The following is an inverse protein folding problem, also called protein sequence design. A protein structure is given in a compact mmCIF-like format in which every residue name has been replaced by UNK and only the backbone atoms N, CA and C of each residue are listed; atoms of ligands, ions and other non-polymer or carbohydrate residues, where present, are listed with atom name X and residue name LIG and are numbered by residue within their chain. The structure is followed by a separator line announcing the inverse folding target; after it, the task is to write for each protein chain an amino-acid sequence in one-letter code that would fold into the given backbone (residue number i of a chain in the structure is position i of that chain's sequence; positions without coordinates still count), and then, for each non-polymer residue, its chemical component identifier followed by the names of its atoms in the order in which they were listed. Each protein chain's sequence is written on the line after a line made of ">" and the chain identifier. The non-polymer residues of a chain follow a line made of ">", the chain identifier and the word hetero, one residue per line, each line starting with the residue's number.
data_IF_330603524982
#
_entry.id   IF_330603524982
#
_cell.length_a   1.000
_cell.length_b   1.000
_cell.length_c   1.000
_cell.angle_alpha   90.00
_cell.angle_beta   90.00
_cell.angle_gamma   90.00
#
_symmetry.space_group_name_H-M   'P 1'
#
loop_
_entity.id
_entity.type
_entity.pdbx_description
1 polymer ?
#
# COMPACT_ATOMS: atom_id res chain seq x y z
N UNK A 1 65.04 40.90 -20.15
CA UNK A 1 65.62 39.84 -19.99
C UNK A 1 66.52 39.84 -19.03
N UNK A 2 65.70 40.63 -17.72
CA UNK A 2 66.18 40.56 -16.16
C UNK A 2 65.42 39.61 -14.83
N UNK A 3 64.48 40.11 -15.32
CA UNK A 3 63.18 39.08 -14.21
C UNK A 3 62.98 37.59 -14.54
N UNK A 4 63.59 36.64 -15.57
CA UNK A 4 63.64 35.33 -15.57
C UNK A 4 64.33 35.21 -14.87
N UNK A 5 65.89 34.97 -14.45
CA UNK A 5 67.19 34.95 -13.21
C UNK A 5 66.41 34.67 -11.63
N UNK A 6 65.32 35.56 -11.29
CA UNK A 6 64.74 35.62 -9.55
C UNK A 6 64.18 34.42 -9.38
N UNK A 7 63.22 34.09 -10.51
CA UNK A 7 62.01 33.05 -10.23
C UNK A 7 62.28 31.62 -9.92
N UNK A 8 64.05 31.42 -10.56
CA UNK A 8 64.63 29.74 -10.12
C UNK A 8 64.91 29.36 -9.07
N UNK A 9 65.83 30.67 -8.20
CA UNK A 9 66.12 30.51 -6.89
C UNK A 9 65.19 30.18 -5.98
N UNK A 10 63.88 31.07 -6.65
CA UNK A 10 62.52 30.67 -5.40
C UNK A 10 62.42 29.03 -5.59
N UNK A 11 61.76 28.95 -6.64
CA UNK A 11 61.59 27.19 -6.61
C UNK A 11 62.56 26.54 -6.13
N UNK A 12 63.67 26.73 -6.59
CA UNK A 12 64.94 25.63 -5.66
C UNK A 12 64.56 26.07 -3.82
N UNK A 13 64.59 26.79 -3.12
CA UNK A 13 64.00 26.84 -2.09
C UNK A 13 62.96 26.52 -1.66
N UNK A 14 62.08 26.97 -2.12
CA UNK A 14 60.79 25.83 -1.98
C UNK A 14 60.71 24.40 -1.92
N UNK A 15 61.44 23.77 -2.80
CA UNK A 15 61.62 22.70 -3.11
C UNK A 15 62.38 21.75 -2.32
N UNK A 16 63.51 22.63 -1.64
CA UNK A 16 64.69 22.31 -0.69
C UNK A 16 63.74 22.39 1.25
N UNK A 17 62.50 23.19 0.91
CA UNK A 17 62.51 23.38 2.23
C UNK A 17 61.10 22.44 2.19
N UNK A 18 60.36 21.95 1.29
CA UNK A 18 59.45 20.86 1.08
C UNK A 18 60.29 19.46 1.52
N UNK A 19 61.63 19.37 1.01
CA UNK A 19 62.26 18.08 1.23
C UNK A 19 62.61 17.90 2.90
N UNK A 20 62.86 18.93 3.39
CA UNK A 20 63.07 18.59 4.68
C UNK A 20 61.78 19.14 5.54
N UNK A 21 60.91 19.33 4.83
CA UNK A 21 59.63 19.21 6.14
C UNK A 21 58.97 18.16 5.76
N UNK A 22 58.87 16.83 4.64
CA UNK A 22 58.37 15.65 5.05
C UNK A 22 59.59 14.52 5.32
N UNK A 23 60.82 14.95 5.81
CA UNK A 23 61.50 14.01 6.77
C UNK A 23 61.57 13.74 8.25
N UNK A 24 59.79 13.29 8.21
CA UNK A 24 59.38 13.36 9.86
C UNK A 24 60.06 11.60 9.85
N UNK A 25 60.98 11.32 10.94
CA UNK A 25 61.54 10.42 10.88
C UNK A 25 60.53 9.34 12.05
N UNK A 26 59.85 8.51 11.13
CA UNK A 26 58.81 7.26 11.55
C UNK A 26 59.36 6.64 12.56
N UNK A 27 59.61 7.12 13.88
CA UNK A 27 60.04 6.17 15.10
C UNK A 27 58.76 4.83 14.49
N UNK A 28 59.42 3.75 14.43
CA UNK A 28 58.80 2.35 14.46
C UNK A 28 59.09 2.13 16.18
N UNK A 29 57.45 1.84 16.45
CA UNK A 29 57.44 1.62 18.20
C UNK A 29 57.99 0.18 17.71
N UNK A 30 58.85 -0.77 18.65
CA UNK A 30 58.80 -2.05 18.82
C UNK A 30 57.74 -2.81 19.27
N UNK A 31 57.47 -3.74 19.17
CA UNK A 31 55.81 -4.54 19.33
C UNK A 31 56.34 -4.97 20.84
N UNK A 32 56.83 -4.63 21.87
CA UNK A 32 57.94 -4.91 23.40
C UNK A 32 57.39 -3.79 24.13
N UNK A 33 56.13 -4.55 24.59
CA UNK A 33 55.89 -4.39 26.15
C UNK A 33 56.96 -5.16 27.29
N UNK A 34 56.80 -4.22 28.39
CA UNK A 34 57.33 -4.54 29.37
C UNK A 34 57.00 -5.93 29.94
N UNK A 35 55.73 -6.61 29.53
CA UNK A 35 55.10 -7.80 29.77
C UNK A 35 55.19 -8.76 28.63
N UNK A 36 55.05 -8.45 27.44
CA UNK A 36 55.06 -9.21 26.09
C UNK A 36 55.63 -8.57 24.91
N UNK A 37 56.24 -9.32 24.56
CA UNK A 37 56.59 -9.23 23.21
C UNK A 37 56.18 -10.40 22.09
N UNK A 38 56.28 -9.89 20.79
CA UNK A 38 55.49 -10.20 19.56
C UNK A 38 56.55 -10.81 18.64
N UNK A 39 57.28 -12.05 18.90
CA UNK A 39 58.19 -12.39 17.96
C UNK A 39 57.58 -13.30 16.46
N UNK A 40 57.94 -12.60 15.55
CA UNK A 40 57.70 -13.06 14.33
C UNK A 40 56.42 -12.30 13.41
N UNK A 41 55.86 -11.39 13.67
CA UNK A 41 54.72 -10.06 13.05
C UNK A 41 55.31 -10.13 11.31
N UNK A 42 55.01 -11.06 10.39
CA UNK A 42 54.95 -10.26 9.38
C UNK A 42 54.00 -9.65 8.73
N UNK A 43 54.07 -8.11 8.74
CA UNK A 43 52.69 -7.16 7.79
C UNK A 43 52.85 -7.80 6.44
N UNK A 44 52.17 -8.35 5.78
CA UNK A 44 51.92 -8.61 4.55
C UNK A 44 51.77 -7.34 3.67
N UNK A 45 52.34 -6.97 2.75
CA UNK A 45 52.41 -5.39 2.06
C UNK A 45 51.19 -5.27 1.41
N UNK A 46 49.99 -5.21 1.83
CA UNK A 46 48.79 -4.77 1.51
C UNK A 46 47.66 -4.04 2.48
N UNK A 47 48.18 -2.70 2.44
CA UNK A 47 47.65 -1.86 3.15
C UNK A 47 47.47 -0.32 2.89
N UNK A 48 46.44 -0.06 1.87
CA UNK A 48 46.51 0.78 1.32
C UNK A 48 45.65 1.66 2.33
N UNK A 49 46.04 2.68 2.96
CA UNK A 49 45.09 4.17 3.78
C UNK A 49 43.14 3.85 3.88
N UNK A 50 43.43 3.71 4.45
CA UNK A 50 42.03 4.05 5.52
C UNK A 50 42.00 3.56 6.81
N UNK A 51 42.68 3.67 7.83
CA UNK A 51 42.28 3.14 9.28
C UNK A 51 42.63 5.27 9.50
N UNK A 52 41.66 5.11 10.67
CA UNK A 52 41.65 6.18 11.28
C UNK A 52 42.55 6.90 12.36
N UNK A 53 43.19 8.51 12.25
CA UNK A 53 43.83 8.88 13.19
C UNK A 53 42.79 9.01 14.34
N UNK A 54 43.00 8.68 15.30
CA UNK A 54 43.25 8.85 17.04
C UNK A 54 42.80 7.74 18.05
N UNK A 55 44.29 8.17 18.86
CA UNK A 55 44.39 7.27 19.87
C UNK A 55 43.16 6.88 20.33
N UNK A 56 43.16 5.53 20.79
CA UNK A 56 41.84 5.00 21.53
C UNK A 56 41.59 3.47 21.74
N UNK A 57 42.43 2.25 21.90
CA UNK A 57 41.99 0.91 22.61
C UNK A 57 40.81 0.58 21.31
N UNK A 58 41.82 0.52 19.89
CA UNK A 58 40.49 -0.63 19.17
C UNK A 58 41.93 -1.33 18.04
N UNK A 59 42.07 -2.77 18.53
CA UNK A 59 42.30 -3.49 17.80
C UNK A 59 41.33 -4.42 17.16
N UNK A 60 41.01 -4.12 16.01
CA UNK A 60 40.11 -4.34 15.23
C UNK A 60 40.93 -5.29 14.37
N UNK A 61 40.95 -6.63 15.22
CA UNK A 61 41.56 -7.64 14.47
C UNK A 61 40.32 -8.19 13.64
N UNK A 62 39.81 -7.95 12.51
CA UNK A 62 39.03 -8.91 11.29
C UNK A 62 40.16 -9.28 10.10
N UNK A 63 40.88 -10.15 11.12
CA UNK A 63 41.51 -10.96 10.22
C UNK A 63 40.99 -12.09 9.57
N UNK A 64 40.60 -12.16 8.23
CA UNK A 64 39.28 -13.23 7.54
C UNK A 64 39.55 -14.06 8.54
N UNK A 65 38.26 -13.84 8.87
CA UNK A 65 37.76 -15.53 9.48
C UNK A 65 36.98 -16.32 8.56
N UNK A 66 38.14 -17.06 7.96
CA UNK A 66 37.44 -18.02 6.59
C UNK A 66 38.84 -18.92 6.62
N UNK A 67 39.72 -18.56 6.50
CA UNK A 67 41.12 -19.35 6.38
C UNK A 67 42.24 -19.38 6.88
N UNK A 68 41.78 -19.96 8.43
CA UNK A 68 42.72 -20.15 9.24
C UNK A 68 43.79 -21.68 8.80
N UNK A 69 44.89 -21.33 7.78
CA UNK A 69 45.54 -22.84 7.64
C UNK A 69 46.66 -23.04 8.05
N UNK A 70 46.68 -22.55 9.38
CA UNK A 70 47.84 -22.03 9.82
C UNK A 70 48.21 -23.45 11.16
N UNK A 71 48.84 -24.05 10.77
CA UNK A 71 49.32 -25.38 11.75
C UNK A 71 49.92 -25.00 12.80
N UNK A 72 50.53 -23.84 13.06
CA UNK A 72 50.60 -23.55 14.57
C UNK A 72 49.46 -23.03 15.85
N UNK A 73 48.48 -23.77 15.00
CA UNK A 73 47.44 -23.63 16.29
C UNK A 73 46.79 -24.98 16.87
N UNK A 74 47.75 -26.19 17.15
CA UNK A 74 48.29 -27.03 17.42
C UNK A 74 49.00 -27.16 18.59
N UNK A 75 47.73 -27.53 19.93
CA UNK A 75 48.77 -28.46 21.38
C UNK A 75 49.04 -29.42 21.27
N UNK A 76 49.64 -30.73 21.99
CA UNK A 76 49.46 -31.48 22.51
C UNK A 76 48.40 -32.30 23.07
N UNK A 77 47.28 -31.44 23.78
CA UNK A 77 46.27 -31.10 24.10
C UNK A 77 44.90 -30.43 23.88
N UNK A 78 44.75 -29.89 22.89
CA UNK A 78 44.22 -29.13 21.88
C UNK A 78 44.36 -28.30 20.92
N UNK A 79 43.56 -28.32 20.31
CA UNK A 79 43.66 -27.96 18.29
C UNK A 79 42.54 -27.57 17.87
N UNK A 80 42.47 -26.39 17.48
CA UNK A 80 41.48 -25.37 17.27
C UNK A 80 41.54 -25.70 15.47
N UNK A 81 40.46 -26.72 15.50
CA UNK A 81 40.09 -27.34 14.07
C UNK A 81 39.69 -26.28 12.93
N UNK A 82 39.78 -26.09 11.74
CA UNK A 82 39.43 -24.68 10.38
C UNK A 82 38.01 -25.18 10.88
N UNK A 83 37.05 -24.15 10.44
CA UNK A 83 35.66 -24.36 10.08
C UNK A 83 34.91 -23.21 10.35
N UNK A 84 34.24 -22.60 9.62
CA UNK A 84 33.90 -21.20 9.72
C UNK A 84 32.84 -21.68 11.32
N UNK A 85 32.88 -20.79 11.87
CA UNK A 85 32.02 -20.62 12.79
C UNK A 85 30.42 -20.55 12.14
N UNK A 86 29.65 -21.88 12.62
CA UNK A 86 27.74 -21.52 12.29
C UNK A 86 27.67 -20.47 13.49
N UNK A 87 28.70 -20.00 14.39
CA UNK A 87 27.80 -19.12 15.16
C UNK A 87 27.75 -17.68 14.25
N UNK A 88 28.21 -17.07 13.34
CA UNK A 88 27.38 -15.70 12.81
C UNK A 88 26.29 -16.10 11.59
N UNK A 89 26.03 -17.19 11.80
CA UNK A 89 24.90 -17.04 10.12
C UNK A 89 23.71 -16.86 11.76
N UNK A 90 22.78 -16.01 10.82
CA UNK A 90 21.54 -15.76 11.25
C UNK A 90 20.42 -17.00 10.98
N UNK A 91 19.58 -16.92 12.36
CA UNK A 91 18.67 -18.28 12.42
C UNK A 91 17.34 -18.13 11.02
N UNK A 92 17.12 -19.15 10.16
CA UNK A 92 16.43 -19.21 8.78
C UNK A 92 15.04 -18.96 9.61
N UNK A 93 14.64 -17.56 8.86
CA UNK A 93 13.34 -16.94 9.40
C UNK A 93 11.81 -17.79 8.71
N UNK A 94 10.85 -17.58 9.25
CA UNK A 94 9.46 -18.17 8.72
C UNK A 94 9.10 -17.36 8.32
N UNK A 95 7.82 -17.59 7.46
CA UNK A 95 6.67 -16.05 6.97
C UNK A 95 5.60 -16.60 7.89
N UNK A 96 5.36 -15.98 8.91
CA UNK A 96 3.81 -15.80 9.59
C UNK A 96 2.77 -15.96 8.88
N UNK A 97 2.20 -14.69 7.58
CA UNK A 97 1.59 -14.57 7.07
C UNK A 97 2.26 -13.80 5.67
N UNK A 98 1.02 -14.51 4.31
CA UNK A 98 1.54 -13.54 2.96
C UNK A 98 0.05 -13.70 2.36
N UNK A 99 -0.93 -12.87 2.73
CA UNK A 99 -2.16 -12.83 2.37
C UNK A 99 -2.29 -11.21 1.49
N UNK A 100 -2.59 -11.46 0.58
CA UNK A 100 -3.97 -10.59 -0.50
C UNK A 100 -4.95 -10.72 -0.73
N UNK A 101 -5.91 -11.70 -0.48
CA UNK A 101 -7.68 -12.01 -0.46
C UNK A 101 -8.12 -12.56 0.66
N UNK A 102 -7.96 -12.79 1.50
CA UNK A 102 -8.14 -13.56 2.50
C UNK A 102 -9.27 -12.57 3.60
N UNK A 103 -10.23 -12.84 3.61
CA UNK A 103 -12.35 -12.67 4.30
C UNK A 103 -12.68 -13.04 5.23
N UNK A 104 -12.98 -12.50 7.00
CA UNK A 104 -13.19 -12.77 7.74
C UNK A 104 -12.54 -13.47 8.32
N UNK A 105 -11.09 -14.00 8.11
CA UNK A 105 -10.00 -14.20 9.18
C UNK A 105 -8.57 -13.71 8.49
N UNK A 106 -7.77 -13.38 8.98
CA UNK A 106 -6.41 -13.63 8.79
C UNK A 106 -5.47 -14.00 9.41
N UNK A 107 -4.42 -14.27 9.15
CA UNK A 107 -3.46 -14.98 10.04
C UNK A 107 -2.18 -13.93 10.78
N UNK A 108 -2.54 -12.90 10.21
CA UNK A 108 -1.54 -11.78 10.25
C UNK A 108 -1.56 -11.48 11.64
N UNK A 109 -1.03 -10.42 12.06
CA UNK A 109 -0.97 -10.08 13.54
C UNK A 109 -1.51 -8.58 13.68
N UNK A 110 -1.41 -8.07 12.19
CA UNK A 110 -1.67 -6.28 11.73
C UNK A 110 -3.33 -6.37 12.29
N UNK A 111 -3.58 -5.37 13.22
CA UNK A 111 -4.61 -4.69 13.78
C UNK A 111 -5.14 -4.60 12.46
N UNK A 112 -5.21 -3.69 11.72
CA UNK A 112 -5.85 -2.86 10.57
C UNK A 112 -6.25 -4.09 9.76
N UNK A 113 -6.07 -5.42 10.03
CA UNK A 113 -6.81 -6.58 8.98
C UNK A 113 -7.83 -7.49 9.80
N UNK A 114 -7.41 -7.37 10.87
CA UNK A 114 -7.86 -8.48 11.87
C UNK A 114 -8.94 -7.31 12.16
N UNK A 115 -10.70 -7.93 11.94
CA UNK A 115 -10.78 -9.53 12.22
C UNK A 115 -11.04 -10.41 10.53
N UNK A 116 -11.26 -9.33 9.46
CA UNK A 116 -12.34 -9.04 8.17
C UNK A 116 -10.89 -9.43 7.32
N UNK A 117 -9.72 -9.51 7.51
CA UNK A 117 -8.88 -10.04 6.53
C UNK A 117 -8.70 -8.89 5.37
N UNK A 118 -8.16 -8.69 4.05
CA UNK A 118 -6.98 -8.19 3.00
C UNK A 118 -8.45 -7.53 2.71
N UNK A 119 -9.58 -8.19 2.88
CA UNK A 119 -10.93 -7.38 1.88
C UNK A 119 -11.73 -6.23 2.73
N UNK A 120 -11.29 -6.39 4.11
CA UNK A 120 -11.38 -4.93 4.88
C UNK A 120 -10.24 -4.03 4.30
N UNK A 121 -9.67 -3.85 4.04
CA UNK A 121 -8.33 -3.06 3.21
C UNK A 121 -8.21 -2.84 1.63
N UNK A 122 -8.86 -3.62 1.13
CA UNK A 122 -8.64 -3.72 -0.60
C UNK A 122 -10.06 -3.50 -0.91
N UNK A 123 -11.53 -3.95 -0.02
CA UNK A 123 -12.56 -3.72 -0.75
C UNK A 123 -12.89 -5.31 -1.39
N UNK A 124 -14.02 -5.43 -2.14
CA UNK A 124 -14.44 -6.72 -2.70
C UNK A 124 -13.40 -7.17 -3.02
N UNK A 125 -13.21 -8.96 -3.52
CA UNK A 125 -12.27 -9.63 -3.49
C UNK A 125 -11.01 -9.26 -3.39
N UNK A 126 -10.61 -8.43 -2.50
CA UNK A 126 -9.17 -8.29 -2.25
C UNK A 126 -7.92 -7.83 -3.01
N UNK A 127 -6.79 -7.32 -2.14
CA UNK A 127 -5.78 -6.96 -3.31
C UNK A 127 -5.71 -7.25 -4.55
N UNK A 128 -5.73 -6.90 -5.76
CA UNK A 128 -5.06 -7.29 -6.96
C UNK A 128 -3.52 -6.94 -7.33
N UNK A 129 -2.74 -5.91 -6.62
CA UNK A 129 -1.73 -5.10 -7.01
C UNK A 129 -0.75 -5.23 -5.73
N UNK A 130 -1.21 -5.96 -4.67
CA UNK A 130 -0.15 -5.46 -3.26
C UNK A 130 -0.57 -6.74 -2.34
N UNK A 131 0.30 -6.65 -1.15
CA UNK A 131 -0.35 -7.69 -0.56
C UNK A 131 0.41 -7.50 1.01
N UNK A 132 0.34 -8.29 2.29
CA UNK A 132 0.51 -7.95 2.99
C UNK A 132 1.52 -9.48 3.25
N UNK A 133 2.77 -9.11 3.79
CA UNK A 133 3.66 -10.21 4.63
C UNK A 133 3.82 -10.10 5.85
N UNK A 134 4.29 -11.15 6.49
CA UNK A 134 4.46 -11.02 8.25
C UNK A 134 5.77 -12.21 8.12
N UNK A 135 6.63 -11.54 9.02
CA UNK A 135 8.32 -12.58 9.42
C UNK A 135 8.18 -13.37 10.87
N UNK A 136 7.94 -14.08 10.99
CA UNK A 136 8.07 -15.01 11.73
C UNK A 136 9.56 -14.99 12.27
N UNK A 137 10.35 -14.30 13.07
CA UNK A 137 11.79 -14.50 13.18
C UNK A 137 12.75 -15.24 13.72
N UNK A 138 11.91 -16.09 14.46
CA UNK A 138 12.59 -17.23 14.75
C UNK A 138 13.43 -16.62 16.19
N UNK A 139 14.44 -17.20 16.61
CA UNK A 139 15.21 -17.21 17.73
C UNK A 139 16.66 -15.84 17.30
N UNK A 140 15.96 -15.33 15.79
CA UNK A 140 16.67 -14.09 15.68
C UNK A 140 16.73 -12.52 16.56
N UNK A 141 17.47 -11.95 16.74
CA UNK A 141 17.42 -11.22 17.82
C UNK A 141 17.03 -9.56 17.01
N UNK A 142 16.75 -8.97 17.62
CA UNK A 142 15.42 -7.83 17.07
C UNK A 142 16.68 -7.12 16.08
N UNK A 143 17.67 -6.35 16.29
CA UNK A 143 18.42 -6.19 15.02
C UNK A 143 18.94 -6.66 13.83
N UNK A 144 18.82 -8.01 13.68
CA UNK A 144 18.75 -8.94 12.59
C UNK A 144 17.52 -7.95 11.31
N UNK A 145 18.23 -8.13 10.36
CA UNK A 145 17.96 -7.90 8.89
C UNK A 145 17.46 -8.94 7.85
N UNK A 146 16.09 -8.79 7.72
CA UNK A 146 15.30 -9.25 6.63
C UNK A 146 15.31 -9.23 4.93
N UNK A 147 15.66 -9.61 4.03
CA UNK A 147 14.92 -9.39 2.87
C UNK A 147 14.04 -10.40 1.89
N UNK A 148 13.38 -9.80 1.18
CA UNK A 148 11.90 -10.82 0.72
C UNK A 148 12.20 -10.81 -0.50
N UNK A 149 12.34 -12.23 -0.60
CA UNK A 149 12.54 -12.83 -2.17
C UNK A 149 10.80 -13.20 -2.42
N UNK A 150 10.91 -12.69 -4.07
CA UNK A 150 9.35 -13.00 -4.21
C UNK A 150 9.43 -13.30 -5.85
N UNK A 151 8.43 -14.23 -6.45
CA UNK A 151 7.87 -14.55 -7.58
C UNK A 151 7.02 -15.16 -8.01
N UNK A 152 6.57 -14.79 -9.51
CA UNK A 152 5.45 -15.41 -9.92
C UNK A 152 5.72 -16.76 -9.46
N UNK A 153 4.53 -17.86 -9.32
CA UNK A 153 4.46 -19.22 -9.16
C UNK A 153 4.41 -20.10 -10.58
N UNK A 154 5.87 -20.42 -10.50
CA UNK A 154 5.93 -21.17 -11.95
C UNK A 154 7.25 -20.71 -12.32
N UNK A 155 7.87 -19.77 -12.07
CA UNK A 155 8.64 -18.79 -12.38
C UNK A 155 10.24 -19.83 -11.56
N UNK A 156 10.99 -19.96 -12.23
CA UNK A 156 12.55 -19.87 -11.79
C UNK A 156 13.20 -18.81 -11.71
N UNK A 157 13.24 -17.79 -11.44
CA UNK A 157 13.63 -16.43 -11.14
C UNK A 157 13.12 -16.02 -9.95
N UNK A 158 13.57 -15.93 -8.94
CA UNK A 158 13.40 -15.08 -7.64
C UNK A 158 13.15 -13.33 -7.80
N UNK A 159 13.34 -12.55 -7.19
CA UNK A 159 13.02 -11.26 -7.27
C UNK A 159 12.97 -10.76 -6.06
N UNK A 160 13.09 -9.87 -5.44
CA UNK A 160 13.12 -9.06 -4.19
C UNK A 160 12.55 -7.84 -4.15
N UNK A 161 11.40 -7.57 -3.09
CA UNK A 161 10.90 -6.82 -2.59
C UNK A 161 11.95 -5.23 -1.96
N UNK A 162 11.66 -4.20 -2.62
CA UNK A 162 12.61 -3.25 -2.51
C UNK A 162 12.46 -2.40 -0.90
N UNK A 163 13.47 -2.55 0.09
CA UNK A 163 13.86 -1.90 1.32
C UNK A 163 13.15 -0.55 1.19
N UNK A 164 13.10 0.28 0.30
CA UNK A 164 12.69 1.90 0.29
C UNK A 164 11.44 1.76 -0.39
N UNK A 165 10.75 1.10 -1.55
CA UNK A 165 9.64 1.42 -2.51
C UNK A 165 8.60 0.17 -2.18
N UNK A 166 9.07 -0.51 -1.87
CA UNK A 166 8.16 -1.94 -1.57
C UNK A 166 7.50 -2.73 -2.68
N UNK A 167 8.36 -2.38 -4.04
CA UNK A 167 8.22 -2.80 -5.29
C UNK A 167 9.34 -3.77 -5.55
N UNK A 168 8.71 -4.62 -6.40
CA UNK A 168 9.21 -5.99 -6.81
C UNK A 168 10.53 -5.17 -7.92
N UNK A 169 11.48 -5.85 -7.97
CA UNK A 169 12.93 -5.07 -8.64
C UNK A 169 13.71 -6.66 -8.96
N UNK A 170 14.24 -5.93 -9.83
CA UNK A 170 15.32 -7.81 -10.11
C UNK A 170 17.02 -7.23 -9.55
N UNK A 171 17.53 -8.64 -9.64
CA UNK A 171 18.48 -9.08 -8.38
C UNK A 171 20.24 -8.10 -8.73
N UNK A 172 19.67 -7.30 -9.91
CA UNK A 172 20.97 -5.97 -10.26
C UNK A 172 20.81 -5.05 -9.45
N UNK A 173 19.92 -4.52 -9.19
CA UNK A 173 19.14 -3.73 -8.13
C UNK A 173 18.82 -3.70 -6.35
N UNK A 174 19.03 -5.09 -6.11
CA UNK A 174 19.36 -6.00 -4.42
C UNK A 174 20.12 -4.98 -4.14
N UNK A 175 20.11 -4.32 -3.02
CA UNK A 175 21.54 -4.07 -2.76
C UNK A 175 20.93 -4.14 -0.99
N UNK A 176 22.23 -3.56 0.04
CA UNK A 176 21.84 -3.59 1.53
C UNK A 176 21.09 -2.65 1.89
N UNK A 177 20.48 -1.92 0.96
CA UNK A 177 19.59 -1.06 1.97
C UNK A 177 17.85 -2.13 1.43
N UNK A 178 17.97 -2.86 1.31
CA UNK A 178 16.80 -3.61 0.97
C UNK A 178 16.86 -4.85 1.72
N UNK A 179 17.49 -5.00 2.65
CA UNK A 179 17.50 -5.36 4.21
C UNK A 179 16.84 -4.92 5.31
N UNK A 180 16.10 -4.65 5.50
CA UNK A 180 15.44 -3.93 6.94
C UNK A 180 15.04 -5.06 8.18
N UNK A 181 15.07 -4.22 9.32
CA UNK A 181 14.20 -5.06 10.28
C UNK A 181 12.91 -5.58 10.39
N UNK A 182 12.42 -6.43 10.85
CA UNK A 182 10.76 -7.18 10.79
C UNK A 182 10.19 -5.82 11.52
N UNK A 183 10.43 -5.10 12.22
CA UNK A 183 9.61 -3.84 13.14
C UNK A 183 9.40 -2.77 11.87
N UNK A 184 10.60 -2.54 10.77
CA UNK A 184 10.43 -1.76 9.85
C UNK A 184 9.39 -2.08 8.57
N UNK A 185 9.57 -3.55 7.98
CA UNK A 185 8.75 -4.21 6.88
C UNK A 185 7.42 -4.52 7.30
N UNK A 186 7.62 -4.40 8.67
CA UNK A 186 6.18 -4.25 9.30
C UNK A 186 4.72 -3.49 10.06
N UNK A 187 5.87 -1.94 10.21
CA UNK A 187 5.38 -0.86 10.69
C UNK A 187 5.08 -0.08 9.23
N UNK A 188 4.92 -0.20 8.49
CA UNK A 188 4.27 0.65 7.44
C UNK A 188 2.80 1.03 7.18
N UNK A 189 2.86 2.52 6.92
CA UNK A 189 1.59 3.33 7.48
C UNK A 189 0.52 2.45 6.63
N UNK A 190 0.75 1.97 5.34
CA UNK A 190 -0.20 1.24 4.94
C UNK A 190 -0.62 -0.48 4.78
N UNK A 191 -0.46 -0.67 5.65
CA UNK A 191 -0.67 -2.25 6.05
C UNK A 191 -0.15 -2.95 4.90
N UNK A 192 0.13 -2.24 4.15
CA UNK A 192 1.44 -3.39 2.93
C UNK A 192 3.01 -3.06 2.82
N UNK A 193 3.55 -4.27 2.30
CA UNK A 193 4.81 -4.23 2.46
C UNK A 193 5.38 -5.02 0.95
N UNK A 194 4.31 -5.58 0.28
CA UNK A 194 4.73 -5.57 -1.46
C UNK A 194 3.33 -5.04 -2.32
N UNK A 195 4.56 -4.31 -3.08
CA UNK A 195 3.80 -3.38 -4.04
C UNK A 195 3.61 -4.03 -5.48
N UNK A 196 2.96 -3.54 -6.64
CA UNK A 196 3.05 -3.60 -7.79
C UNK A 196 2.93 -4.75 -8.30
N UNK A 197 2.44 -6.02 -8.02
CA UNK A 197 1.49 -7.28 -8.00
C UNK A 197 0.70 -6.95 -9.50
N UNK A 198 0.84 -8.29 -10.21
CA UNK A 198 0.15 -8.12 -10.86
C UNK A 198 -1.02 -8.92 -10.81
N UNK A 199 -2.76 -8.54 -11.44
CA UNK A 199 -4.14 -9.12 -11.03
C UNK A 199 -4.01 -10.53 -11.39
N UNK A 200 -4.52 -11.57 -10.53
CA UNK A 200 -5.17 -12.65 -10.61
C UNK A 200 -3.95 -14.03 -10.66
N UNK A 201 -2.61 -13.22 -10.34
CA UNK A 201 -1.63 -13.77 -10.34
C UNK A 201 -0.73 -14.59 -8.52
N UNK A 202 -0.87 -16.18 -8.79
CA UNK A 202 0.01 -16.54 -7.80
C UNK A 202 1.03 -16.40 -7.80
N UNK A 203 1.83 -15.60 -6.26
CA UNK A 203 3.13 -15.86 -6.04
C UNK A 203 3.56 -16.43 -5.23
N UNK A 204 5.19 -16.82 -5.35
CA UNK A 204 5.54 -17.58 -4.27
C UNK A 204 6.74 -16.44 -3.31
N UNK A 205 6.78 -16.77 -2.16
CA UNK A 205 7.77 -15.66 -1.66
C UNK A 205 8.37 -16.59 -0.32
N UNK A 206 9.65 -15.96 0.30
CA UNK A 206 10.17 -16.36 0.96
C UNK A 206 11.15 -15.50 1.65
N UNK A 207 11.96 -15.73 3.20
CA UNK A 207 12.43 -14.54 3.58
C UNK A 207 14.06 -15.30 3.64
N UNK A 208 15.14 -14.11 3.55
CA UNK A 208 16.54 -14.56 3.93
C UNK A 208 16.62 -13.83 5.26
N UNK A 209 17.57 -14.16 6.26
CA UNK A 209 18.05 -13.32 7.28
C UNK A 209 19.50 -12.70 6.84
N UNK A 210 19.72 -11.45 7.23
CA UNK A 210 21.32 -11.56 7.64
C UNK A 210 21.46 -10.48 8.87
N UNK A 211 22.64 -11.31 9.32
CA UNK A 211 23.29 -10.74 10.91
C UNK A 211 24.71 -10.44 10.87
N UNK A 212 24.96 -9.24 11.07
CA UNK A 212 26.26 -8.66 11.21
C UNK A 212 26.58 -8.29 9.26
N UNK A 213 27.98 -8.06 9.08
CA UNK A 213 28.38 -7.56 8.17
C UNK A 213 27.92 -8.26 6.36
N UNK A 214 27.75 -9.85 6.09
CA UNK A 214 27.77 -10.33 4.98
C UNK A 214 27.30 -11.73 5.14
N UNK A 215 26.71 -12.39 6.48
CA UNK A 215 26.49 -13.77 6.17
C UNK A 215 24.81 -14.08 5.62
N UNK A 216 24.36 -13.95 4.96
CA UNK A 216 22.81 -14.69 4.58
C UNK A 216 22.58 -15.96 5.59
N UNK A 217 21.50 -15.96 5.85
CA UNK A 217 20.64 -17.67 6.31
C UNK A 217 20.47 -17.96 4.85
N UNK A 218 20.12 -19.27 5.00
CA UNK A 218 19.28 -19.73 3.96
C UNK A 218 17.32 -19.23 3.61
N UNK A 219 17.42 -19.15 2.94
CA UNK A 219 16.03 -18.89 2.36
C UNK A 219 14.62 -19.70 3.51
N UNK A 220 13.81 -18.90 3.69
CA UNK A 220 12.81 -19.78 4.60
C UNK A 220 11.89 -20.86 3.96
N UNK A 221 11.07 -21.50 4.30
CA UNK A 221 10.02 -22.52 3.41
C UNK A 221 9.26 -21.41 2.34
N UNK A 222 8.85 -21.65 1.59
CA UNK A 222 8.32 -20.81 0.49
C UNK A 222 6.73 -20.93 1.22
N UNK A 223 6.26 -19.70 1.28
CA UNK A 223 4.79 -19.20 1.22
C UNK A 223 4.11 -18.90 -0.10
N UNK A 224 2.84 -19.35 -0.34
CA UNK A 224 2.32 -18.34 -1.47
C UNK A 224 0.84 -18.22 -1.62
N UNK A 225 0.54 -17.01 -2.03
CA UNK A 225 -0.84 -16.17 -2.05
C UNK A 225 -0.97 -16.05 -3.45
N UNK A 226 -2.21 -15.55 -3.59
CA UNK A 226 -2.99 -15.19 -5.51
C UNK A 226 -3.94 -14.40 -5.13
N UNK A 227 -3.12 -12.73 -5.88
CA UNK A 227 -4.14 -11.80 -6.15
C UNK A 227 -5.34 -11.35 -6.18
N UNK A 228 -5.65 -10.65 -5.71
CA UNK A 228 -7.51 -10.65 -6.41
C UNK A 228 -7.35 -9.90 -7.81
N UNK A 229 -8.52 -10.18 -8.74
CA UNK A 229 -8.67 -9.35 -10.04
C UNK A 229 -9.67 -8.15 -9.84
N UNK A 230 -9.38 -7.20 -10.27
CA UNK A 230 -9.74 -5.56 -10.42
C UNK A 230 -11.45 -6.18 -10.40
N UNK A 231 -11.92 -6.00 -9.64
CA UNK A 231 -13.80 -6.21 -10.03
C UNK A 231 -14.42 -5.05 -9.09
N UNK A 232 -15.39 -4.85 -9.71
CA UNK A 232 -16.76 -3.69 -9.64
C UNK A 232 -18.04 -4.54 -9.29
N UNK A 233 -19.11 -4.16 -8.12
CA UNK A 233 -19.88 -5.33 -7.88
C UNK A 233 -20.83 -3.84 -7.56
N UNK A 234 -21.89 -4.64 -8.09
CA UNK A 234 -23.57 -3.22 -8.24
C UNK A 234 -24.78 -3.95 -8.11
N UNK A 235 -25.44 -3.78 -7.53
CA UNK A 235 -26.95 -4.26 -7.04
C UNK A 235 -28.08 -3.25 -7.12
N UNK A 236 -29.02 -3.63 -7.22
CA UNK A 236 -29.98 -2.49 -7.37
C UNK A 236 -31.03 -2.98 -6.38
N UNK A 237 -31.79 -2.72 -5.46
CA UNK A 237 -33.17 -3.08 -4.66
C UNK A 237 -34.14 -1.77 -4.65
N UNK A 238 -35.37 -2.49 -4.93
CA UNK A 238 -36.49 -1.89 -4.37
C UNK A 238 -37.53 -2.29 -2.97
N UNK A 239 -36.83 -1.20 -2.07
CA UNK A 239 -37.91 -1.85 -1.03
C UNK A 239 -37.97 -0.72 0.30
N UNK A 240 -38.68 -0.64 1.33
CA UNK A 240 -38.53 0.46 2.15
C UNK A 240 -37.72 0.69 2.72
N UNK A 241 -37.85 1.69 3.92
CA UNK A 241 -36.24 2.38 4.24
C UNK A 241 -35.70 1.10 5.55
N UNK A 242 -36.82 -0.12 5.83
CA UNK A 242 -36.50 -1.18 6.45
C UNK A 242 -35.78 -2.39 5.80
N UNK A 243 -35.43 -2.27 4.74
CA UNK A 243 -35.13 -3.24 3.22
C UNK A 243 -33.77 -3.21 3.01
N UNK A 244 -32.86 -2.94 4.41
CA UNK A 244 -31.72 -3.07 4.46
C UNK A 244 -30.95 -4.61 3.80
N UNK A 245 -31.38 -5.33 3.91
CA UNK A 245 -30.73 -6.57 3.69
C UNK A 245 -31.94 -7.71 2.78
N UNK A 246 -32.56 -6.90 2.19
CA UNK A 246 -34.07 -7.27 0.53
C UNK A 246 -33.22 -6.98 -0.44
N UNK A 247 -33.15 -8.53 -1.00
CA UNK A 247 -32.99 -8.22 -2.72
C UNK A 247 -34.17 -8.50 -3.42
N UNK A 248 -33.91 -7.65 -4.61
CA UNK A 248 -35.27 -7.53 -5.29
C UNK A 248 -34.77 -7.71 -6.45
N UNK A 249 -35.90 -8.70 -7.50
CA UNK A 249 -35.50 -8.70 -8.97
C UNK A 249 -36.07 -7.76 -10.19
N UNK A 250 -35.58 -7.49 -10.79
CA UNK A 250 -36.52 -6.83 -12.31
C UNK A 250 -37.43 -7.00 -12.31
N UNK A 251 -37.90 -6.06 -12.95
CA UNK A 251 -38.45 -4.67 -13.23
C UNK A 251 -38.26 -4.31 -12.02
N UNK A 252 -37.28 -2.93 -11.64
CA UNK A 252 -37.20 -2.18 -10.79
C UNK A 252 -37.85 -1.03 -11.53
N UNK A 253 -39.24 -0.98 -10.14
CA UNK A 253 -40.15 0.48 -10.45
C UNK A 253 -40.38 1.05 -8.94
N UNK A 254 -40.31 2.06 -9.07
CA UNK A 254 -41.18 3.16 -7.90
C UNK A 254 -42.18 3.47 -8.08
N UNK A 255 -43.74 3.20 -7.53
CA UNK A 255 -44.35 4.61 -7.30
C UNK A 255 -44.56 5.35 -6.32
N UNK A 256 -44.75 6.88 -6.81
CA UNK A 256 -45.16 7.70 -5.55
C UNK A 256 -46.26 7.98 -5.98
N UNK A 257 -47.19 7.21 -5.40
CA UNK A 257 -48.74 7.43 -5.61
C UNK A 257 -49.48 8.01 -6.81
N UNK A 258 -50.51 9.09 -5.64
CA UNK A 258 -51.34 9.98 -6.30
C UNK A 258 -50.50 11.28 -5.86
N UNK A 259 -49.97 12.26 -6.70
CA UNK A 259 -48.97 12.96 -6.52
C UNK A 259 -50.22 14.67 -6.03
N UNK A 260 -50.78 15.21 -5.02
CA UNK A 260 -51.38 15.88 -4.49
C UNK A 260 -51.19 17.50 -5.16
N UNK A 261 -51.62 17.85 -5.30
CA UNK A 261 -51.06 19.56 -5.73
C UNK A 261 -50.81 20.55 -4.24
N UNK A 262 -49.45 20.82 -4.81
CA UNK A 262 -49.14 21.97 -3.51
C UNK A 262 -48.29 21.15 -2.21
N UNK A 263 -48.50 19.54 -2.24
CA UNK A 263 -47.43 18.85 -1.34
C UNK A 263 -46.47 17.35 -1.81
N UNK A 264 -45.91 17.86 -1.30
CA UNK A 264 -44.84 17.14 -1.61
C UNK A 264 -45.12 15.79 -1.45
N UNK A 265 -45.07 15.04 -2.38
CA UNK A 265 -44.72 12.96 -2.33
C UNK A 265 -43.79 12.08 -1.98
N UNK A 266 -43.43 11.61 -1.29
CA UNK A 266 -42.49 10.92 -1.14
C UNK A 266 -42.47 9.45 -0.90
N UNK A 267 -41.78 8.72 -1.95
CA UNK A 267 -42.07 7.25 -2.38
C UNK A 267 -42.18 6.74 -1.14
N UNK A 268 -42.71 5.35 -1.19
CA UNK A 268 -42.77 4.79 -0.14
C UNK A 268 -41.75 3.66 0.18
N UNK A 269 -41.63 3.44 -0.80
CA UNK A 269 -39.89 2.06 -1.49
C UNK A 269 -39.23 3.00 -2.03
N UNK A 270 -37.66 2.91 -1.17
CA UNK A 270 -36.25 3.45 -1.66
C UNK A 270 -35.51 2.86 -3.05
N UNK A 271 -34.84 3.49 -3.61
CA UNK A 271 -33.99 3.15 -4.48
C UNK A 271 -32.86 2.79 -3.52
N UNK A 272 -32.11 1.11 -3.39
CA UNK A 272 -31.65 0.63 -2.50
C UNK A 272 -29.92 0.38 -3.38
N UNK A 273 -28.54 0.91 -3.13
CA UNK A 273 -27.56 0.33 -3.74
C UNK A 273 -26.61 -0.64 -2.90
N UNK A 274 -26.58 -1.56 -3.06
CA UNK A 274 -25.28 -2.19 -2.84
C UNK A 274 -23.93 -2.26 -4.03
N UNK A 275 -22.78 -2.23 -3.19
CA UNK A 275 -21.55 -1.77 -3.99
C UNK A 275 -20.77 -2.13 -3.41
N UNK A 276 -19.74 -2.64 -4.18
CA UNK A 276 -18.55 -3.19 -3.87
C UNK A 276 -17.10 -2.81 -5.22
N UNK A 277 -16.00 -2.51 -4.78
CA UNK A 277 -14.84 -2.55 -5.57
C UNK A 277 -13.71 -3.06 -4.85
N UNK A 278 -12.42 -3.31 -5.26
CA UNK A 278 -11.26 -3.15 -4.70
C UNK A 278 -10.47 -2.23 -5.41
N UNK A 279 -10.89 -1.57 -6.64
CA UNK A 279 -10.38 -0.22 -7.38
C UNK A 279 -9.84 0.89 -5.81
N UNK A 280 -8.52 0.90 -6.39
CA UNK A 280 -7.95 2.05 -5.02
C UNK A 280 -8.18 3.42 -5.36
N UNK A 281 -8.72 3.98 -6.38
CA UNK A 281 -9.40 5.12 -6.31
C UNK A 281 -10.71 5.13 -6.10
N UNK A 282 -11.28 3.74 -5.76
CA UNK A 282 -12.82 3.70 -5.35
C UNK A 282 -13.63 3.45 -6.52
N UNK A 283 -14.53 3.79 -6.06
CA UNK A 283 -16.38 3.83 -6.85
C UNK A 283 -16.68 5.91 -7.25
N UNK A 284 -16.69 5.94 -8.54
CA UNK A 284 -17.77 7.10 -8.71
C UNK A 284 -18.93 6.61 -9.38
N UNK A 285 -20.40 7.18 -8.76
CA UNK A 285 -21.21 6.65 -8.94
C UNK A 285 -22.32 7.99 -9.48
N UNK A 286 -22.88 7.66 -11.11
CA UNK A 286 -23.78 9.18 -11.72
C UNK A 286 -25.06 8.35 -12.01
N UNK A 287 -26.32 9.40 -11.93
CA UNK A 287 -27.30 9.31 -12.48
C UNK A 287 -27.61 10.08 -13.33
N UNK A 288 -28.79 9.20 -13.92
CA UNK A 288 -29.30 10.21 -15.16
C UNK A 288 -30.72 9.98 -15.52
N UNK A 289 -31.38 10.78 -16.36
CA UNK A 289 -32.91 10.41 -16.49
C UNK A 289 -32.87 10.73 -18.06
N UNK A 290 -34.46 10.05 -18.54
CA UNK A 290 -34.80 10.15 -19.95
C UNK A 290 -35.47 11.56 -20.58
N UNK A 291 -35.94 12.37 -19.47
CA UNK A 291 -36.96 13.70 -19.69
C UNK A 291 -37.25 14.81 -18.61
N UNK A 292 -35.23 14.62 -18.19
CA UNK A 292 -35.52 15.47 -17.27
C UNK A 292 -36.53 15.87 -15.90
N UNK A 293 -37.39 15.02 -15.87
CA UNK A 293 -38.64 14.98 -15.34
C UNK A 293 -39.59 14.31 -15.59
N UNK A 294 -40.44 13.77 -14.65
CA UNK A 294 -41.71 13.31 -14.40
C UNK A 294 -42.85 13.49 -16.15
N UNK A 295 -42.55 12.86 -17.13
CA UNK A 295 -43.06 13.40 -19.05
C UNK A 295 -44.17 12.77 -18.55
N UNK A 296 -45.38 12.77 -18.82
CA UNK A 296 -46.45 12.66 -19.09
C UNK A 296 -46.95 12.65 -20.79
N UNK A 297 -46.78 11.62 -21.40
CA UNK A 297 -46.79 11.79 -23.46
C UNK A 297 -48.30 12.15 -23.75
N UNK A 298 -49.30 11.49 -22.95
CA UNK A 298 -50.70 12.22 -22.81
C UNK A 298 -51.16 13.66 -23.17
N UNK A 299 -50.55 14.38 -21.87
CA UNK A 299 -50.84 15.35 -21.56
C UNK A 299 -49.85 16.71 -22.40
N UNK A 300 -48.60 15.80 -22.81
CA UNK A 300 -47.67 16.37 -23.42
C UNK A 300 -46.84 17.82 -22.18
N UNK A 301 -46.55 17.03 -21.19
CA UNK A 301 -46.65 18.02 -19.82
C UNK A 301 -45.60 17.01 -19.11
N UNK A 302 -44.35 17.73 -18.74
CA UNK A 302 -43.22 17.69 -17.72
C UNK A 302 -42.89 18.22 -16.63
N UNK A 303 -43.07 17.62 -15.14
CA UNK A 303 -42.94 18.10 -14.12
C UNK A 303 -41.64 17.90 -13.94
N UNK A 304 -40.98 19.05 -13.68
CA UNK A 304 -39.38 19.41 -13.93
C UNK A 304 -38.83 18.82 -13.05
N UNK A 305 -37.24 18.13 -13.39
CA UNK A 305 -36.52 17.54 -12.06
C UNK A 305 -35.90 18.59 -11.44
N UNK A 306 -35.31 19.29 -10.37
CA UNK A 306 -35.07 20.44 -9.60
C UNK A 306 -34.31 19.94 -8.89
N UNK A 307 -32.78 20.97 -8.83
CA UNK A 307 -31.82 21.03 -7.67
C UNK A 307 -32.44 21.82 -6.10
N UNK A 308 -33.24 21.74 -5.49
CA UNK A 308 -33.91 22.93 -4.72
C UNK A 308 -34.64 22.23 -3.82
N UNK A 309 -35.86 23.25 -2.79
CA UNK A 309 -36.46 22.46 -1.78
C UNK A 309 -37.87 22.60 -2.43
N UNK A 310 -38.54 21.29 -2.22
CA UNK A 310 -39.79 21.00 -3.24
C UNK A 310 -41.07 21.68 -2.04
N UNK A 311 -40.60 21.53 -0.85
CA UNK A 311 -41.73 22.60 -0.23
C UNK A 311 -41.86 23.94 -0.73
N UNK A 312 -40.87 24.90 -0.53
CA UNK A 312 -40.90 26.13 -1.60
C UNK A 312 -41.33 26.36 -2.98
N UNK A 313 -41.05 25.09 -3.36
CA UNK A 313 -40.95 24.64 -5.21
C UNK A 313 -42.39 25.09 -5.75
N UNK A 314 -43.17 25.87 -7.06
CA UNK A 314 -44.37 24.93 -7.46
C UNK A 314 -44.86 23.67 -7.84
N UNK A 315 -43.82 23.12 -8.22
CA UNK A 315 -43.51 21.28 -8.97
C UNK A 315 -42.33 21.31 -8.84
N UNK A 316 -42.14 19.88 -8.99
CA UNK A 316 -40.40 19.34 -9.04
C UNK A 316 -40.76 18.24 -8.74
N UNK A 317 -39.40 17.43 -8.92
CA UNK A 317 -39.23 15.98 -8.95
C UNK A 317 -37.47 15.91 -8.69
N UNK A 318 -36.98 14.31 -7.79
CA UNK A 318 -35.77 14.77 -8.08
C UNK A 318 -35.33 13.48 -6.68
N UNK A 319 -34.09 13.60 -6.42
CA UNK A 319 -33.73 12.17 -5.43
C UNK A 319 -33.12 12.77 -4.33
N UNK A 320 -33.14 11.97 -3.18
CA UNK A 320 -32.93 12.47 -1.97
C UNK A 320 -32.02 11.33 -1.16
N UNK A 321 -30.62 11.78 -0.76
CA UNK A 321 -29.97 10.60 -0.09
C UNK A 321 -30.70 10.22 1.24
N UNK A 322 -30.66 9.22 1.77
CA UNK A 322 -30.99 8.57 3.23
C UNK A 322 -29.97 8.11 4.10
N UNK A 323 -29.47 6.94 3.31
CA UNK A 323 -28.15 6.14 3.83
C UNK A 323 -27.36 6.39 3.05
N UNK A 324 -26.01 6.15 3.96
CA UNK A 324 -25.37 5.41 3.79
C UNK A 324 -24.14 4.44 4.45
N UNK A 325 -23.66 3.45 3.90
CA UNK A 325 -23.23 2.48 4.92
C UNK A 325 -21.46 2.44 4.45
N UNK A 326 -20.39 2.18 4.89
CA UNK A 326 -18.58 1.76 5.33
C UNK A 326 -18.29 2.73 5.22
N UNK A 327 -17.58 2.99 6.79
CA UNK A 327 -17.46 3.99 6.88
C UNK A 327 -15.42 4.20 7.03
N UNK A 328 -14.83 3.31 6.51
CA UNK A 328 -13.60 2.65 6.91
C UNK A 328 -12.75 3.23 5.63
N UNK A 329 -12.25 2.59 4.54
CA UNK A 329 -11.18 2.86 3.78
C UNK A 329 -11.60 4.09 2.33
N UNK A 330 -12.37 3.45 2.12
CA UNK A 330 -13.68 4.09 1.21
C UNK A 330 -14.84 4.49 1.59
N UNK A 331 -14.82 5.39 2.51
CA UNK A 331 -16.19 5.51 2.61
C UNK A 331 -17.45 6.13 1.88
N UNK A 332 -18.71 5.71 1.99
CA UNK A 332 -19.44 5.79 0.80
C UNK A 332 -19.99 6.94 1.27
N UNK A 333 -20.20 7.56 0.20
CA UNK A 333 -20.23 9.31 0.77
C UNK A 333 -21.47 9.75 -0.50
N UNK A 334 -22.70 10.51 -0.26
CA UNK A 334 -23.64 11.13 -1.10
C UNK A 334 -23.41 12.34 -1.79
N UNK A 335 -23.37 12.69 -2.41
CA UNK A 335 -22.92 14.27 -3.26
C UNK A 335 -23.55 14.79 -3.09
N UNK A 336 -23.23 16.15 -2.20
CA UNK A 336 -23.99 17.15 -1.40
C UNK A 336 -25.20 18.10 -2.02
N UNK A 337 -25.61 17.98 -3.70
CA UNK A 337 -26.41 17.95 -4.20
C UNK A 337 -27.72 17.17 -3.55
N UNK A 338 -27.47 16.01 -3.40
CA UNK A 338 -28.60 15.00 -2.97
C UNK A 338 -28.36 14.49 -1.35
N UNK A 339 -27.50 14.82 -0.81
CA UNK A 339 -27.35 14.95 0.83
C UNK A 339 -27.88 16.09 1.79
N UNK A 340 -28.91 16.79 1.43
CA UNK A 340 -29.47 17.48 2.46
C UNK A 340 -30.59 16.58 3.50
N UNK A 341 -31.41 16.21 2.71
CA UNK A 341 -31.76 15.46 3.14
C UNK A 341 -33.48 16.52 3.59
N UNK A 342 -34.65 16.42 4.18
CA UNK A 342 -35.61 16.80 4.30
C UNK A 342 -36.54 16.89 2.84
N UNK A 343 -37.10 18.04 2.33
CA UNK A 343 -37.78 17.97 0.64
C UNK A 343 -36.42 18.94 0.14
N UNK A 344 -35.59 19.11 0.25
CA UNK A 344 -34.25 19.47 -0.68
C UNK A 344 -33.56 18.17 -1.37
N UNK A 345 -34.06 18.25 -2.72
CA UNK A 345 -33.90 17.32 -3.78
C UNK A 345 -32.76 17.60 -4.67
N UNK A 346 -31.94 16.74 -4.79
CA UNK A 346 -31.34 16.71 -6.13
C UNK A 346 -31.42 16.55 -7.20
N UNK A 347 -31.17 17.38 -8.42
CA UNK A 347 -31.82 17.22 -9.70
C UNK A 347 -31.16 16.42 -10.39
N UNK A 348 -32.11 15.22 -11.42
CA UNK A 348 -31.25 14.62 -12.06
C UNK A 348 -31.75 15.39 -13.57
N UNK A 349 -31.23 15.00 -14.58
CA UNK A 349 -31.21 15.17 -15.87
C UNK A 349 -30.46 13.85 -16.89
N UNK A 350 -30.72 14.34 -18.61
CA UNK A 350 -30.22 13.36 -19.53
C UNK A 350 -28.77 13.82 -19.61
N UNK A 351 -28.10 14.18 -18.71
CA UNK A 351 -26.41 14.32 -18.77
C UNK A 351 -26.36 13.45 -16.83
N UNK A 352 -25.07 13.13 -17.04
CA UNK A 352 -24.99 12.02 -15.93
C UNK A 352 -24.45 13.19 -14.86
N UNK A 353 -25.06 13.18 -13.63
CA UNK A 353 -24.52 13.93 -12.80
C UNK A 353 -23.82 12.79 -11.42
N UNK A 354 -23.07 13.03 -10.91
CA UNK A 354 -22.76 12.26 -9.98
C UNK A 354 -23.82 12.34 -8.15
N UNK A 355 -23.78 11.05 -8.02
CA UNK A 355 -24.62 10.86 -6.37
C UNK A 355 -24.14 9.83 -5.67
N UNK A 356 -22.86 9.33 -5.78
CA UNK A 356 -22.15 8.90 -4.73
C UNK A 356 -20.99 7.93 -5.50
N UNK A 357 -19.44 8.58 -4.38
CA UNK A 357 -18.87 8.34 -4.17
C UNK A 357 -17.97 7.83 -3.16
N UNK A 358 -16.83 7.01 -3.16
CA UNK A 358 -16.21 6.14 -2.07
C UNK A 358 -15.07 6.82 -1.63
N UNK A 359 -15.13 8.32 -1.80
CA UNK A 359 -13.52 9.37 -1.38
C UNK A 359 -12.31 8.77 -1.95
N UNK A 360 -12.18 8.29 -2.82
CA UNK A 360 -10.58 8.16 -3.41
C UNK A 360 -10.37 6.58 -2.87
N UNK A 361 -11.20 6.14 -1.94
CA UNK A 361 -10.69 4.49 -1.60
C UNK A 361 -11.51 3.11 -1.61
N UNK A 362 -10.93 1.85 -1.64
CA UNK A 362 -11.94 0.90 -1.96
C UNK A 362 -13.09 0.64 -1.24
N UNK A 363 -13.79 -0.06 -1.81
CA UNK A 363 -15.68 -0.24 -1.27
C UNK A 363 -15.74 -2.08 -0.45
N UNK A 364 -15.93 -2.24 0.75
CA UNK A 364 -16.14 -3.33 0.65
C UNK A 364 -17.70 -4.07 0.55
N UNK A 365 -18.24 -3.67 1.64
CA UNK A 365 -20.08 -3.29 1.78
C UNK A 365 -20.50 -2.20 1.73
N UNK A 366 -20.25 -1.61 0.97
CA UNK A 366 -20.69 -0.37 0.49
C UNK A 366 -22.27 0.27 0.15
N UNK A 367 -23.49 0.28 0.64
CA UNK A 367 -24.42 0.50 1.19
C UNK A 367 -25.36 1.73 0.50
N UNK A 368 -25.88 1.98 0.13
CA UNK A 368 -26.91 3.37 -0.30
C UNK A 368 -27.99 3.21 -0.52
N UNK A 369 -29.01 4.44 -0.19
CA UNK A 369 -30.40 4.79 -0.54
C UNK A 369 -30.64 5.47 -0.78
N UNK A 370 -31.73 6.24 -1.34
CA UNK A 370 -32.09 7.01 -1.98
C UNK A 370 -33.80 7.22 -1.93
N UNK A 371 -34.50 8.21 -1.68
CA UNK A 371 -35.69 8.53 -1.82
C UNK A 371 -35.90 9.17 -3.25
N UNK A 372 -37.07 8.88 -3.73
CA UNK A 372 -38.22 9.37 -4.74
C UNK A 372 -38.92 10.35 -4.40
N UNK A 373 -38.70 12.02 -4.79
CA UNK A 373 -39.72 12.33 -4.48
C UNK A 373 -40.64 13.78 -5.62
N UNK A 374 -41.73 14.05 -5.69
CA UNK A 374 -42.12 14.93 -6.50
C UNK A 374 -43.33 15.82 -5.03
N UNK A 375 -43.34 16.75 -6.59
CA UNK A 375 -44.20 17.72 -6.49
C UNK A 375 -45.14 18.36 -7.72
N UNK A 376 -46.33 18.52 -7.40
CA UNK A 376 -47.34 19.18 -8.66
C UNK A 376 -47.88 20.55 -8.27
N UNK A 377 -48.05 21.27 -9.29
CA UNK A 377 -48.73 22.31 -9.01
C UNK A 377 -50.13 22.91 -9.39
N UNK A 378 -50.99 23.24 -9.12
CA UNK A 378 -52.53 23.32 -9.61
C UNK A 378 -52.36 23.66 -10.82
N UNK A 379 -51.11 23.90 -11.78
CA UNK A 379 -51.12 24.34 -13.10
C UNK A 379 -51.23 23.15 -13.83
N UNK A 380 -50.26 21.78 -13.15
CA UNK A 380 -49.97 20.61 -13.44
C UNK A 380 -51.50 19.84 -14.15
N UNK A 381 -51.34 19.58 -15.54
CA UNK A 381 -52.54 18.57 -16.14
C UNK A 381 -52.30 17.23 -15.35
N UNK A 382 -54.16 16.85 -15.17
CA UNK A 382 -54.09 15.57 -14.44
C UNK A 382 -53.75 14.07 -15.66
N UNK A 383 -52.98 13.43 -14.90
CA UNK A 383 -52.78 12.16 -15.75
C UNK A 383 -52.14 11.17 -15.27
N UNK A 384 -52.31 10.00 -15.08
CA UNK A 384 -52.01 8.63 -14.93
C UNK A 384 -50.92 8.19 -15.55
N UNK A 385 -49.99 9.08 -16.62
CA UNK A 385 -49.10 8.67 -17.12
C UNK A 385 -47.53 9.33 -17.29
N UNK A 386 -47.43 10.32 -15.99
CA UNK A 386 -46.68 10.56 -15.15
C UNK A 386 -45.33 9.89 -15.19
N UNK A 387 -44.26 9.25 -15.94
CA UNK A 387 -43.10 8.69 -15.81
C UNK A 387 -41.78 9.07 -16.30
N UNK A 388 -40.70 8.34 -15.72
CA UNK A 388 -39.37 8.52 -16.23
C UNK A 388 -38.50 7.42 -16.17
N UNK A 389 -37.51 7.20 -16.62
CA UNK A 389 -36.50 5.73 -16.33
C UNK A 389 -35.68 6.94 -16.06
N UNK A 390 -34.77 6.30 -14.96
CA UNK A 390 -33.21 6.44 -14.39
C UNK A 390 -32.46 5.38 -14.80
N UNK A 391 -30.90 6.07 -15.21
CA UNK A 391 -30.21 5.03 -15.77
C UNK A 391 -29.71 5.72 -14.32
N UNK A 392 -28.82 4.30 -13.49
CA UNK A 392 -27.54 4.52 -12.74
C UNK A 392 -26.35 4.01 -13.29
N UNK A 393 -25.40 4.80 -13.70
CA UNK A 393 -24.05 4.24 -13.92
C UNK A 393 -22.86 4.21 -12.93
N UNK A 394 -21.81 2.58 -12.56
CA UNK A 394 -20.80 3.24 -11.65
C UNK A 394 -19.67 2.46 -12.51
N UNK A 395 -18.53 3.55 -12.36
CA UNK A 395 -16.85 3.41 -12.62
C UNK A 395 -16.28 2.86 -11.53
N UNK A 396 -15.15 2.96 -11.31
CA UNK A 396 -14.27 2.20 -10.64
C UNK A 396 -12.66 2.25 -11.42
N UNK A 397 -11.65 2.97 -10.82
CA UNK A 397 -10.09 3.25 -11.14
C UNK A 397 -9.60 2.25 -10.68
N UNK A 398 -8.63 1.48 -11.60
CA UNK A 398 -7.95 0.27 -10.62
C UNK A 398 -6.28 0.93 -11.80
#
# INVERSE_FOLDING_TARGET
>A
MKHILKTNKLILLILLIIVTILSQTIYAEETNSTNYSIEGASFGGGGGQTDTTNGGNEYSIFGLIGELSDDRIESTNYRVLPGSPNVLVANVPEIECFETTSSGTTSCSDTDITPDGMVMLCGTSGCYDRARIEIDPQDNTTDTLYSIQIKESGSSTWRYVDGTTFIIEDEATHDINDYLTETTWEGTTSSFNILGLKPGTSYDAQITALHGDFTESMPSPVSTTTTGLPSLFFDIDIDTASGTTSETSAPYAIQLGVLNPVSVSTSNNLIWFDLGTNAISGISMFVEDDYSGLQSPTSLYTIPSLDSDLSSSLEGFGLVGNTTSETYIGPLTVESAFGNGGDIVGGISTTPVAIYNSNGGPLHNGRGSLFVKAKTSTSTPSGDDYQDEITFTITGTF
#
